data_IF_546003813074
#
_entry.id   IF_546003813074
#
_cell.length_a   1.000
_cell.length_b   1.000
_cell.length_c   1.000
_cell.angle_alpha   90.00
_cell.angle_beta   90.00
_cell.angle_gamma   90.00
#
_symmetry.space_group_name_H-M   'P 1'
#
loop_
_entity.id
_entity.type
_entity.pdbx_description
1 polymer ?
#
# COMPACT_ATOMS: atom_id res chain seq x y z
N UNK A 1 19.13 -16.90 -5.27
CA UNK A 1 18.09 -16.89 -4.06
C UNK A 1 19.10 -17.15 -3.06
N UNK A 2 18.93 -15.99 -1.80
CA UNK A 2 19.52 -15.83 -0.63
C UNK A 2 18.79 -17.14 0.30
N UNK A 3 19.15 -16.84 1.91
CA UNK A 3 18.69 -17.72 2.65
C UNK A 3 17.34 -16.97 3.20
N UNK A 4 17.03 -15.81 3.37
CA UNK A 4 15.69 -14.68 3.68
C UNK A 4 14.44 -15.90 2.64
N UNK A 5 15.32 -15.10 1.17
CA UNK A 5 14.47 -15.63 0.13
C UNK A 5 14.00 -17.26 0.45
N UNK A 6 14.89 -17.92 0.73
CA UNK A 6 14.19 -19.38 0.54
C UNK A 6 13.40 -19.69 2.14
N UNK A 7 13.60 -18.75 3.03
CA UNK A 7 12.84 -19.15 4.48
C UNK A 7 11.10 -18.32 3.89
N UNK A 8 11.33 -17.36 3.24
CA UNK A 8 9.63 -16.60 3.02
C UNK A 8 9.23 -17.47 1.87
N UNK A 9 9.64 -18.15 0.82
CA UNK A 9 9.43 -19.24 0.34
C UNK A 9 8.43 -19.97 0.90
N UNK A 10 9.66 -20.79 1.68
CA UNK A 10 8.85 -21.68 2.46
C UNK A 10 7.27 -21.31 3.62
N UNK A 11 8.11 -20.35 3.62
CA UNK A 11 6.71 -19.48 4.91
C UNK A 11 5.26 -19.56 4.32
N UNK A 12 5.52 -18.63 3.05
CA UNK A 12 4.42 -18.39 2.15
C UNK A 12 3.88 -19.26 1.58
N UNK A 13 4.65 -20.14 1.33
CA UNK A 13 3.81 -21.50 -0.18
C UNK A 13 3.85 -22.85 0.75
N UNK A 14 2.43 -22.79 0.95
CA UNK A 14 2.45 -23.91 1.91
C UNK A 14 2.40 -25.46 0.94
N UNK A 15 3.52 -25.81 0.42
CA UNK A 15 3.06 -27.36 -0.31
C UNK A 15 2.72 -27.21 -1.69
N UNK A 16 2.49 -28.78 -2.03
CA UNK A 16 1.24 -28.95 -3.33
C UNK A 16 -0.25 -28.53 -3.37
N UNK A 17 -1.03 -28.65 -4.28
CA UNK A 17 -2.26 -28.31 -3.87
C UNK A 17 -2.82 -29.17 -3.26
N UNK A 18 -3.89 -28.77 -1.79
CA UNK A 18 -4.74 -29.77 -1.33
C UNK A 18 -5.64 -30.37 -1.66
N UNK A 19 -6.07 -31.86 -1.44
CA UNK A 19 -6.91 -32.64 -1.39
C UNK A 19 -7.87 -31.78 -2.22
N UNK A 20 -8.46 -31.42 -3.37
CA UNK A 20 -9.70 -30.67 -3.81
C UNK A 20 -9.58 -29.96 -4.38
N UNK A 21 -8.38 -28.76 -4.78
CA UNK A 21 -8.23 -28.08 -4.95
C UNK A 21 -8.17 -28.00 -6.78
N UNK A 22 -8.83 -26.90 -7.21
CA UNK A 22 -8.56 -26.99 -8.27
C UNK A 22 -7.70 -25.35 -8.81
N UNK A 23 -6.68 -25.66 -9.73
CA UNK A 23 -5.90 -25.16 -10.98
C UNK A 23 -6.16 -24.44 -11.67
N UNK A 24 -5.41 -23.21 -12.18
CA UNK A 24 -5.94 -22.32 -13.28
C UNK A 24 -5.06 -22.70 -14.45
N UNK A 25 -5.88 -23.02 -15.01
CA UNK A 25 -5.27 -22.97 -16.99
C UNK A 25 -4.21 -21.84 -17.46
N UNK A 26 -4.46 -20.72 -16.56
CA UNK A 26 -3.31 -20.00 -17.07
C UNK A 26 -1.70 -20.05 -16.28
N UNK A 27 -1.95 -20.85 -14.76
CA UNK A 27 -0.79 -21.14 -14.17
C UNK A 27 -0.39 -22.91 -14.05
N UNK A 28 -1.75 -23.36 -14.24
CA UNK A 28 -1.49 -25.35 -13.78
C UNK A 28 -1.05 -25.58 -12.57
N UNK A 29 -0.50 -26.41 -12.42
CA UNK A 29 -0.07 -26.76 -10.79
C UNK A 29 0.97 -26.14 -10.10
N UNK A 30 2.38 -25.70 -11.05
CA UNK A 30 3.17 -25.74 -10.82
C UNK A 30 3.81 -24.24 -11.59
N UNK A 31 3.11 -23.43 -12.50
CA UNK A 31 2.97 -23.04 -13.40
C UNK A 31 3.85 -23.49 -14.76
N UNK A 32 2.91 -24.91 -14.98
CA UNK A 32 3.75 -25.45 -16.41
C UNK A 32 2.99 -25.00 -17.64
N UNK A 33 1.73 -23.80 -17.26
CA UNK A 33 1.06 -23.78 -18.46
C UNK A 33 1.15 -22.12 -18.44
N UNK A 34 1.78 -21.52 -17.24
CA UNK A 34 2.24 -19.65 -17.54
C UNK A 34 3.19 -19.48 -18.63
N UNK A 35 2.91 -18.52 -19.44
CA UNK A 35 3.35 -18.06 -20.35
C UNK A 35 3.18 -16.61 -20.33
N UNK A 36 4.14 -15.97 -19.69
CA UNK A 36 3.73 -14.03 -19.54
C UNK A 36 4.10 -13.28 -20.62
N UNK A 37 4.44 -14.52 -22.12
CA UNK A 37 4.79 -13.46 -23.38
C UNK A 37 2.70 -13.30 -24.31
N UNK A 38 2.13 -14.31 -23.50
CA UNK A 38 0.77 -14.36 -24.12
C UNK A 38 0.04 -12.93 -23.74
N UNK A 39 0.49 -12.46 -22.50
CA UNK A 39 0.18 -11.00 -21.82
C UNK A 39 -1.38 -10.84 -21.12
N UNK A 40 -1.86 -12.73 -20.82
CA UNK A 40 -2.96 -12.89 -20.36
C UNK A 40 -2.83 -12.85 -18.27
N UNK A 41 -1.80 -13.63 -18.20
CA UNK A 41 -1.22 -13.22 -16.87
C UNK A 41 -0.02 -13.10 -17.08
N UNK A 42 0.20 -11.75 -16.33
CA UNK A 42 1.39 -10.93 -16.63
C UNK A 42 2.29 -11.24 -15.48
N UNK A 43 4.13 -11.41 -15.68
CA UNK A 43 5.09 -11.20 -14.62
C UNK A 43 5.07 -10.17 -13.63
N UNK A 44 4.78 -10.39 -12.27
CA UNK A 44 5.06 -9.71 -11.36
C UNK A 44 5.79 -10.23 -10.31
N UNK A 45 6.80 -11.39 -10.10
CA UNK A 45 7.33 -11.79 -9.06
C UNK A 45 9.13 -10.79 -8.79
N UNK A 46 9.08 -9.53 -10.31
CA UNK A 46 9.84 -8.65 -10.26
C UNK A 46 9.46 -7.46 -9.00
N UNK A 47 8.03 -7.11 -8.55
CA UNK A 47 7.57 -6.40 -7.64
C UNK A 47 8.51 -6.42 -5.97
N UNK A 48 8.63 -5.42 -5.62
CA UNK A 48 8.79 -5.35 -4.45
C UNK A 48 10.40 -5.33 -4.08
N UNK A 49 11.59 -4.55 -3.05
CA UNK A 49 12.88 -4.56 -2.97
C UNK A 49 13.60 -5.30 -3.37
N UNK A 50 14.47 -4.71 -4.52
CA UNK A 50 15.84 -5.28 -5.34
C UNK A 50 15.00 -6.53 -6.31
N UNK A 51 14.04 -6.30 -6.83
CA UNK A 51 13.63 -7.17 -8.17
C UNK A 51 12.77 -8.27 -6.94
N UNK A 52 11.74 -7.96 -6.16
CA UNK A 52 10.88 -8.88 -5.09
C UNK A 52 11.32 -9.74 -4.39
N UNK A 53 13.02 -9.17 -3.76
CA UNK A 53 14.13 -10.39 -3.03
C UNK A 53 13.50 -10.03 -1.13
N UNK A 54 13.58 -11.03 -0.77
CA UNK A 54 13.30 -10.53 1.45
C UNK A 54 14.18 -10.26 1.51
N UNK A 55 15.63 -9.73 1.16
CA UNK A 55 16.96 -10.18 1.83
C UNK A 55 17.22 -8.23 1.82
N UNK A 56 16.17 -7.82 3.00
CA UNK A 56 16.13 -6.51 3.58
C UNK A 56 17.48 -6.53 4.38
N UNK A 57 18.03 -5.17 4.19
CA UNK A 57 19.75 -5.02 4.99
C UNK A 57 19.08 -4.84 6.21
N UNK A 58 20.03 -5.76 6.96
CA UNK A 58 19.72 -6.43 8.43
C UNK A 58 20.47 -5.20 9.15
N UNK A 59 21.04 -3.67 9.36
CA UNK A 59 21.79 -3.18 9.65
C UNK A 59 21.80 -2.93 11.25
N UNK A 60 23.23 -2.86 11.49
CA UNK A 60 23.46 -2.37 12.89
C UNK A 60 22.71 -0.78 13.89
N UNK A 61 22.29 -0.77 15.31
CA UNK A 61 22.22 0.25 15.13
C UNK A 61 23.40 1.66 15.25
N UNK A 62 23.59 2.68 14.09
CA UNK A 62 24.41 3.67 14.02
C UNK A 62 23.70 5.04 14.54
N UNK A 63 22.40 5.31 15.24
CA UNK A 63 22.40 6.25 16.30
C UNK A 63 20.73 6.60 17.07
N UNK A 64 21.13 6.27 18.18
CA UNK A 64 19.98 6.27 19.07
C UNK A 64 19.27 7.55 19.53
N UNK A 65 18.08 7.39 18.83
CA UNK A 65 17.30 8.70 19.53
C UNK A 65 17.23 9.48 20.67
N UNK A 66 17.73 8.46 21.84
CA UNK A 66 17.87 9.43 22.67
C UNK A 66 18.97 10.23 23.50
N UNK A 67 20.37 9.61 22.55
CA UNK A 67 21.88 10.45 22.46
C UNK A 67 21.30 11.59 21.64
N UNK A 68 20.31 11.93 21.16
CA UNK A 68 20.16 13.07 20.89
C UNK A 68 19.11 13.78 20.88
N UNK A 69 18.57 13.62 22.63
CA UNK A 69 17.49 13.88 23.29
C UNK A 69 16.34 13.63 23.66
N UNK A 70 15.91 12.72 22.52
CA UNK A 70 14.91 12.02 22.63
C UNK A 70 14.40 11.90 23.99
N UNK A 71 12.54 12.10 24.24
CA UNK A 71 12.41 11.50 25.53
C UNK A 71 11.60 10.32 25.70
N UNK A 72 10.90 10.46 24.35
CA UNK A 72 10.02 9.45 24.62
C UNK A 72 8.99 8.82 25.40
N UNK A 73 8.60 10.23 26.14
CA UNK A 73 6.82 10.71 27.31
C UNK A 73 6.01 10.80 26.33
N UNK A 74 5.55 11.10 25.05
CA UNK A 74 4.50 11.10 24.94
C UNK A 74 3.67 12.65 25.00
N UNK A 75 4.86 13.83 25.29
CA UNK A 75 4.72 15.08 25.71
C UNK A 75 5.66 15.78 24.92
N UNK A 76 7.00 15.49 25.21
CA UNK A 76 8.04 16.64 24.94
C UNK A 76 8.46 16.16 23.33
N UNK A 77 8.31 17.26 22.57
CA UNK A 77 8.37 17.09 20.96
C UNK A 77 9.75 16.76 21.19
N UNK A 78 9.70 15.40 20.36
CA UNK A 78 11.18 15.20 20.40
C UNK A 78 11.59 14.97 18.33
N UNK A 79 10.89 16.11 17.07
CA UNK A 79 10.83 15.83 16.68
C UNK A 79 12.67 16.47 15.97
N UNK A 80 13.20 17.44 16.51
CA UNK A 80 14.82 17.94 16.64
C UNK A 80 16.12 16.98 16.61
N UNK A 81 15.12 15.89 17.80
CA UNK A 81 16.27 15.07 18.32
C UNK A 81 16.09 13.96 16.87
N UNK A 82 15.09 13.53 16.70
CA UNK A 82 15.21 12.58 15.69
C UNK A 82 15.59 13.31 14.34
N UNK A 83 15.58 14.32 13.89
CA UNK A 83 16.27 14.46 12.76
C UNK A 83 17.19 14.90 12.86
N UNK A 84 18.37 15.51 13.96
CA UNK A 84 19.70 15.43 14.68
C UNK A 84 19.73 13.74 14.24
N UNK A 85 19.80 12.64 15.32
CA UNK A 85 19.66 11.13 14.82
C UNK A 85 19.63 10.96 13.27
N UNK A 86 18.86 11.25 12.66
CA UNK A 86 18.97 10.67 10.94
C UNK A 86 20.04 11.07 10.28
N UNK A 87 20.24 12.48 11.01
CA UNK A 87 21.65 13.39 10.26
C UNK A 87 22.82 12.72 10.69
N UNK A 88 23.42 12.02 11.61
CA UNK A 88 24.38 11.64 12.32
C UNK A 88 24.37 10.24 12.01
N UNK A 89 23.24 9.61 11.64
CA UNK A 89 23.25 7.99 11.74
C UNK A 89 24.29 7.72 10.69
N UNK A 90 25.25 6.61 10.59
CA UNK A 90 25.98 6.16 9.59
C UNK A 90 25.35 5.68 8.30
N UNK A 91 25.96 5.67 7.01
CA UNK A 91 25.45 4.66 5.86
C UNK A 91 24.95 3.56 6.67
N UNK A 92 24.20 2.69 6.24
CA UNK A 92 24.00 1.19 6.02
C UNK A 92 23.85 0.79 7.25
N UNK A 93 22.95 2.04 8.64
CA UNK A 93 22.82 1.87 9.60
C UNK A 93 21.47 2.08 10.20
N UNK A 94 21.13 1.54 11.26
CA UNK A 94 19.73 2.15 11.91
C UNK A 94 19.83 3.50 12.96
N UNK A 95 18.59 4.13 12.42
CA UNK A 95 18.23 4.93 13.37
C UNK A 95 17.09 4.30 14.39
N UNK A 96 18.05 4.08 15.57
CA UNK A 96 17.53 2.87 16.33
C UNK A 96 16.99 3.88 17.43
N UNK A 97 15.28 3.46 17.84
CA UNK A 97 14.45 4.25 18.17
C UNK A 97 13.67 3.22 19.59
N UNK A 98 14.29 3.65 20.34
CA UNK A 98 13.82 2.54 21.94
C UNK A 98 12.05 3.01 22.58
N UNK A 99 11.72 1.87 23.02
CA UNK A 99 10.62 2.20 23.55
C UNK A 99 9.89 2.99 24.50
N UNK A 100 9.22 3.61 24.10
CA UNK A 100 8.74 5.12 24.34
C UNK A 100 7.64 5.40 23.35
N UNK A 101 7.04 6.71 23.69
CA UNK A 101 6.48 7.32 23.00
C UNK A 101 6.64 9.02 22.53
N UNK A 102 7.17 9.14 20.94
CA UNK A 102 7.97 10.23 20.53
C UNK A 102 6.87 11.54 20.23
N UNK A 103 6.67 12.30 20.64
CA UNK A 103 5.84 13.34 20.02
C UNK A 103 6.77 14.04 18.64
N UNK A 104 6.34 13.71 17.83
CA UNK A 104 6.30 14.50 16.36
C UNK A 104 5.41 15.91 15.96
N UNK A 105 6.05 16.75 16.34
CA UNK A 105 5.13 17.93 15.85
C UNK A 105 5.73 18.62 14.45
N UNK A 106 6.60 17.89 13.96
CA UNK A 106 6.50 18.31 12.16
C UNK A 106 7.35 17.30 11.53
N UNK A 107 7.34 17.31 10.25
CA UNK A 107 7.86 16.12 9.76
C UNK A 107 9.36 16.08 9.85
N UNK A 108 10.21 14.38 9.21
CA UNK A 108 11.13 14.59 9.05
C UNK A 108 11.71 14.21 7.86
N UNK A 109 12.62 14.49 7.41
CA UNK A 109 13.80 14.33 5.86
C UNK A 109 13.15 15.45 5.21
N UNK A 110 12.63 16.86 5.93
CA UNK A 110 12.31 18.03 4.80
C UNK A 110 13.44 19.10 4.85
N UNK A 111 14.24 19.96 4.10
CA UNK A 111 15.06 20.75 4.76
C UNK A 111 14.17 22.65 4.92
N UNK A 112 13.16 22.44 4.20
CA UNK A 112 12.19 23.85 3.68
C UNK A 112 11.19 23.77 3.29
N UNK A 113 10.32 24.27 3.44
CA UNK A 113 9.39 24.54 2.78
C UNK A 113 9.00 26.10 2.23
N UNK A 114 8.88 26.73 0.89
CA UNK A 114 8.46 28.06 0.69
C UNK A 114 7.43 28.03 -0.02
N UNK A 115 6.30 28.37 0.53
CA UNK A 115 5.22 28.31 -0.20
C UNK A 115 4.56 26.88 -0.73
N UNK A 116 4.30 26.47 -2.21
CA UNK A 116 3.91 25.12 -2.51
C UNK A 116 4.83 24.53 -2.67
N UNK A 117 6.38 24.76 -2.52
CA UNK A 117 7.29 23.86 -2.66
C UNK A 117 8.24 23.94 -1.33
N UNK A 118 8.52 22.57 -1.45
CA UNK A 118 8.89 21.44 -0.49
C UNK A 118 10.68 20.82 -1.08
N UNK A 119 11.36 21.41 -0.10
CA UNK A 119 12.96 21.14 -0.24
C UNK A 119 13.01 19.96 0.52
N UNK A 120 13.28 18.83 -0.11
CA UNK A 120 13.46 17.35 0.35
C UNK A 120 15.25 17.23 1.55
N UNK A 121 15.35 16.93 2.19
CA UNK A 121 16.59 16.77 2.23
C UNK A 121 17.16 15.23 2.44
N UNK A 122 17.40 14.77 1.03
CA UNK A 122 17.92 13.60 0.78
C UNK A 122 18.75 12.87 1.53
N UNK A 123 18.45 11.37 1.75
CA UNK A 123 19.03 10.57 2.61
C UNK A 123 18.96 9.41 1.96
N UNK A 124 20.05 8.29 1.95
CA UNK A 124 19.81 6.93 1.13
C UNK A 124 20.42 6.13 2.68
N UNK A 125 20.63 4.62 2.28
CA UNK A 125 21.42 3.91 3.07
C UNK A 125 21.19 4.04 4.47
N UNK A 126 19.58 4.13 5.16
CA UNK A 126 19.01 4.12 6.59
C UNK A 126 18.30 3.69 6.73
N UNK A 127 17.74 2.80 7.71
CA UNK A 127 16.53 2.45 8.41
C UNK A 127 15.80 3.49 9.92
N UNK A 128 14.83 3.46 9.79
CA UNK A 128 14.41 3.87 11.06
C UNK A 128 13.66 2.74 11.90
N UNK A 129 14.60 2.16 12.73
CA UNK A 129 13.61 0.84 13.87
C UNK A 129 13.75 1.39 14.79
N UNK A 130 12.48 1.32 15.35
CA UNK A 130 12.01 0.35 16.65
C UNK A 130 12.46 -0.35 17.58
N UNK A 131 12.12 -0.30 18.33
CA UNK A 131 12.55 -1.55 19.73
C UNK A 131 11.99 -2.90 19.81
N UNK A 132 10.78 -2.31 19.48
CA UNK A 132 9.54 -3.14 19.37
C UNK A 132 8.30 -2.70 18.49
N UNK A 133 7.41 -3.17 17.63
CA UNK A 133 6.40 -2.51 17.14
C UNK A 133 5.31 -2.00 17.89
N UNK A 134 4.87 -2.60 19.40
CA UNK A 134 4.32 -1.68 20.09
C UNK A 134 4.85 -0.81 21.10
N UNK A 135 5.91 -1.05 21.37
CA UNK A 135 6.85 -0.05 22.48
C UNK A 135 7.26 1.41 22.05
N UNK A 136 7.69 1.07 20.43
CA UNK A 136 8.42 2.65 19.92
C UNK A 136 7.31 3.07 19.16
N UNK A 137 6.71 4.34 19.90
CA UNK A 137 5.43 4.76 19.17
C UNK A 137 5.75 6.42 18.99
N UNK A 138 5.53 6.86 17.26
CA UNK A 138 5.76 7.78 17.11
C UNK A 138 4.38 8.48 16.94
N UNK A 139 4.29 9.47 17.45
CA UNK A 139 2.72 10.09 18.13
C UNK A 139 2.82 11.53 16.69
N UNK A 140 2.30 11.68 15.95
CA UNK A 140 1.86 12.80 14.84
C UNK A 140 0.97 13.97 15.81
N UNK A 141 1.36 14.58 16.12
CA UNK A 141 0.87 15.97 16.84
C UNK A 141 -0.08 16.65 16.16
N UNK A 142 0.30 17.38 15.44
CA UNK A 142 -0.28 19.03 14.67
C UNK A 142 0.33 18.38 13.59
N UNK A 143 -1.20 18.65 12.51
CA UNK A 143 -2.01 17.97 11.11
C UNK A 143 -0.71 18.68 10.28
N UNK A 144 -0.31 18.48 9.56
CA UNK A 144 0.84 19.23 8.59
C UNK A 144 0.03 20.59 7.81
N UNK A 145 -1.47 20.49 7.81
CA UNK A 145 -1.92 21.87 7.23
C UNK A 145 -1.99 22.74 8.23
N UNK A 146 -1.65 22.14 9.80
CA UNK A 146 -1.99 23.39 10.82
C UNK A 146 -0.39 24.00 10.70
N UNK A 147 0.99 23.20 10.40
CA UNK A 147 1.89 23.44 10.70
C UNK A 147 2.73 24.01 9.58
N UNK A 148 1.59 23.40 8.09
CA UNK A 148 2.98 24.38 6.67
C UNK A 148 1.57 23.89 5.85
N UNK A 149 0.72 25.14 5.59
CA UNK A 149 -0.94 25.54 5.11
C UNK A 149 -0.46 25.44 3.51
N UNK A 150 -1.16 24.66 3.08
CA UNK A 150 -1.44 23.76 1.25
C UNK A 150 -2.44 23.89 1.37
N UNK A 151 -3.48 25.06 0.96
CA UNK A 151 -4.69 25.19 0.02
C UNK A 151 -4.55 24.09 -1.31
N UNK A 152 -5.51 23.73 -1.65
CA UNK A 152 -5.38 23.07 -3.15
C UNK A 152 -6.97 23.27 -3.13
N UNK A 153 -8.00 22.71 -4.35
CA UNK A 153 -8.49 22.12 -4.73
C UNK A 153 -9.04 20.93 -5.50
N UNK A 154 -10.16 20.55 -4.92
CA UNK A 154 -10.37 18.97 -5.23
C UNK A 154 -10.98 19.19 -7.62
N UNK A 155 -10.72 18.06 -7.96
CA UNK A 155 -11.47 18.16 -9.47
C UNK A 155 -12.58 18.74 -9.87
N UNK A 156 -13.18 19.08 -8.91
CA UNK A 156 -15.18 19.38 -8.41
C UNK A 156 -14.67 21.13 -8.41
N UNK A 157 -13.74 21.73 -8.02
CA UNK A 157 -13.40 23.09 -7.37
C UNK A 157 -13.69 23.41 -5.88
N UNK A 158 -13.55 21.83 -5.13
CA UNK A 158 -14.30 22.79 -3.39
C UNK A 158 -12.49 22.69 -2.92
N UNK A 159 -12.65 23.62 -2.20
CA UNK A 159 -11.54 23.53 -1.40
C UNK A 159 -10.95 22.49 -0.59
N UNK A 160 -9.85 22.05 -0.90
CA UNK A 160 -8.90 20.98 -0.02
C UNK A 160 -7.58 21.25 0.36
N UNK A 161 -6.96 19.90 0.88
CA UNK A 161 -5.39 20.56 1.81
C UNK A 161 -4.60 19.87 0.53
N UNK A 162 -3.31 19.98 0.13
CA UNK A 162 -2.61 19.38 -0.56
C UNK A 162 -2.20 17.72 0.03
N UNK A 163 -2.14 18.02 1.87
CA UNK A 163 -1.93 16.66 2.41
C UNK A 163 -3.14 15.78 2.39
N UNK A 164 -4.22 15.92 1.96
CA UNK A 164 -5.09 14.86 1.55
C UNK A 164 -4.29 13.89 0.49
N UNK A 165 -3.52 14.55 -0.18
CA UNK A 165 -3.09 13.45 -1.70
C UNK A 165 -1.48 13.27 -1.35
N UNK A 166 -0.70 14.21 -0.89
CA UNK A 166 0.73 13.76 -0.42
C UNK A 166 1.33 14.10 0.91
N UNK A 167 2.57 13.93 0.69
CA UNK A 167 3.00 14.01 1.56
C UNK A 167 3.23 13.23 3.42
N UNK A 168 3.85 12.99 4.36
CA UNK A 168 3.54 12.28 5.72
C UNK A 168 4.67 12.97 6.56
N UNK A 169 4.76 12.37 7.80
CA UNK A 169 5.46 12.86 9.42
C UNK A 169 7.17 12.45 8.92
N UNK A 170 7.32 10.89 8.11
CA UNK A 170 8.11 10.86 7.61
C UNK A 170 8.43 10.93 6.32
N UNK A 171 9.14 11.82 6.03
CA UNK A 171 9.35 12.10 4.87
C UNK A 171 10.70 11.39 3.56
N UNK A 172 10.15 10.61 3.12
CA UNK A 172 11.84 9.77 2.26
C UNK A 172 11.93 10.36 0.54
N UNK A 173 12.68 11.07 0.04
CA UNK A 173 12.55 11.70 -1.11
C UNK A 173 14.05 11.86 -2.13
N UNK A 174 14.11 11.32 -3.05
CA UNK A 174 15.21 11.64 -3.94
C UNK A 174 16.34 10.89 -3.87
N UNK A 175 16.07 9.14 -3.17
CA UNK A 175 16.90 8.30 -2.41
C UNK A 175 16.53 6.60 -2.59
N UNK A 176 17.26 6.01 -1.74
CA UNK A 176 17.02 4.43 -2.39
C UNK A 176 18.13 4.31 -1.34
N UNK A 177 17.56 2.82 -0.79
CA UNK A 177 18.16 1.41 0.50
C UNK A 177 17.67 2.58 1.92
N UNK A 178 16.15 2.76 1.68
CA UNK A 178 15.77 3.54 2.84
C UNK A 178 14.34 2.57 3.32
N UNK A 179 14.40 2.70 4.96
CA UNK A 179 13.44 1.56 5.38
C UNK A 179 12.70 2.31 6.78
N UNK A 180 11.37 1.70 7.05
CA UNK A 180 11.19 2.17 8.47
C UNK A 180 10.68 0.82 8.74
N UNK A 181 10.98 0.67 10.18
CA UNK A 181 10.64 -1.07 11.02
C UNK A 181 10.35 -1.18 12.20
N UNK A 182 9.53 -2.09 12.87
CA UNK A 182 9.33 -2.96 14.10
C UNK A 182 8.97 -1.41 14.96
N UNK A 183 7.35 -0.50 14.64
CA UNK A 183 7.32 0.61 15.56
C UNK A 183 5.77 0.59 15.15
N UNK A 184 5.05 1.89 15.81
CA UNK A 184 3.70 2.11 15.45
C UNK A 184 4.26 3.67 15.36
N UNK A 185 3.37 4.09 14.04
CA UNK A 185 2.78 5.57 13.65
C UNK A 185 1.46 5.43 14.17
N UNK A 186 1.10 6.83 15.12
CA UNK A 186 0.05 6.66 15.88
C UNK A 186 -0.84 8.38 15.46
N UNK A 187 -1.47 8.92 14.79
CA UNK A 187 -2.19 10.37 15.18
C UNK A 187 -3.09 10.50 16.18
N UNK A 188 -3.42 11.17 16.52
CA UNK A 188 -4.14 12.32 17.41
C UNK A 188 -5.28 11.17 18.14
N UNK A 189 -5.91 10.51 17.49
CA UNK A 189 -7.50 10.21 17.35
C UNK A 189 -8.31 11.36 17.16
N UNK A 190 -9.62 10.79 17.79
CA UNK A 190 -10.67 11.97 17.83
C UNK A 190 -11.22 11.61 16.05
N UNK A 191 -12.52 12.04 16.31
CA UNK A 191 -13.30 11.70 14.80
C UNK A 191 -12.65 11.97 13.86
N UNK A 192 -12.63 11.59 12.59
CA UNK A 192 -12.42 11.46 11.75
C UNK A 192 -13.50 12.52 10.64
N UNK A 193 -12.53 13.49 9.84
CA UNK A 193 -13.52 14.57 9.51
C UNK A 193 -14.02 14.16 7.66
N UNK A 194 -14.34 15.50 7.58
CA UNK A 194 -15.16 15.09 5.81
C UNK A 194 -13.76 14.63 4.62
N UNK A 195 -14.23 14.14 3.91
CA UNK A 195 -13.41 13.43 2.62
C UNK A 195 -12.48 14.52 2.11
N UNK A 196 -11.25 14.63 1.88
CA UNK A 196 -10.73 15.33 1.40
C UNK A 196 -10.42 16.96 1.88
N UNK A 197 -10.47 16.45 3.58
CA UNK A 197 -10.16 18.00 4.10
C UNK A 197 -9.16 17.38 5.62
N UNK A 198 -8.33 16.16 5.23
CA UNK A 198 -7.41 15.74 6.29
C UNK A 198 -6.66 16.85 7.11
N UNK A 199 -6.49 16.99 7.83
CA UNK A 199 -5.66 17.72 8.49
C UNK A 199 -4.19 17.41 8.13
N UNK A 200 -3.50 16.39 7.82
CA UNK A 200 -1.95 15.83 7.03
C UNK A 200 -1.65 14.90 8.30
N UNK A 201 -2.48 14.28 8.99
CA UNK A 201 -1.79 13.54 9.88
C UNK A 201 -0.98 11.95 9.04
N UNK A 202 -0.37 12.44 8.13
CA UNK A 202 0.40 11.17 6.95
C UNK A 202 1.29 10.69 8.06
N UNK A 203 1.44 9.44 7.68
CA UNK A 203 2.56 8.84 7.86
C UNK A 203 3.49 8.60 7.07
N UNK A 204 3.69 7.80 6.50
CA UNK A 204 4.89 7.76 5.46
C UNK A 204 4.82 8.08 4.13
N UNK A 205 5.92 8.97 3.42
CA UNK A 205 5.41 9.60 2.14
C UNK A 205 6.85 8.89 2.09
N UNK A 206 6.83 7.86 0.91
CA UNK A 206 8.08 8.11 -0.82
C UNK A 206 8.03 8.97 -2.02
N UNK A 207 8.78 9.71 -1.93
CA UNK A 207 8.78 10.33 -3.47
C UNK A 207 10.05 10.41 -4.22
N UNK A 208 10.39 9.74 -5.40
CA UNK A 208 11.37 9.48 -6.15
C UNK A 208 11.84 8.81 -5.50
N UNK A 209 12.02 7.54 -5.00
CA UNK A 209 12.55 6.50 -4.31
C UNK A 209 12.11 4.96 -4.84
N UNK A 210 13.58 4.65 -4.69
CA UNK A 210 13.98 3.67 -5.02
C UNK A 210 14.29 2.29 -4.25
N UNK A 211 14.29 1.54 -4.19
CA UNK A 211 14.08 0.17 -3.12
C UNK A 211 14.48 0.57 -1.86
N UNK A 212 12.70 0.71 -1.28
CA UNK A 212 12.65 0.73 0.18
C UNK A 212 11.79 -0.22 0.54
N UNK A 213 11.39 -0.07 2.03
CA UNK A 213 10.55 -1.16 2.70
C UNK A 213 9.98 -0.72 4.05
N UNK A 214 8.64 -0.85 4.49
CA UNK A 214 8.44 -0.77 5.57
C UNK A 214 7.76 -2.26 5.49
N UNK A 215 8.05 -2.68 7.08
CA UNK A 215 7.87 -3.68 7.80
C UNK A 215 7.49 -3.89 8.75
N UNK A 216 6.76 -4.71 9.50
CA UNK A 216 6.42 -4.94 11.20
C UNK A 216 5.48 -3.29 11.86
N UNK A 217 4.60 -2.82 11.02
CA UNK A 217 4.54 -1.39 11.22
C UNK A 217 3.33 -1.57 11.62
N UNK A 218 2.27 -0.71 12.61
CA UNK A 218 1.33 -0.76 13.01
C UNK A 218 1.19 0.80 12.72
N UNK A 219 0.15 1.25 11.87
CA UNK A 219 -0.68 2.57 11.64
C UNK A 219 -1.84 2.68 12.75
N UNK A 220 -2.07 4.02 13.80
CA UNK A 220 -3.65 3.70 14.22
C UNK A 220 -3.76 5.38 14.00
N UNK A 221 -4.70 5.44 13.75
CA UNK A 221 -5.67 7.29 13.51
C UNK A 221 -5.09 8.04 12.47
N UNK A 222 -4.49 7.39 11.44
CA UNK A 222 -3.65 7.98 10.43
C UNK A 222 -4.73 8.92 9.35
N UNK A 223 -4.42 9.83 8.81
CA UNK A 223 -5.20 10.22 8.09
C UNK A 223 -5.23 9.59 6.59
N UNK A 224 -3.92 9.39 6.00
CA UNK A 224 -3.00 8.86 5.68
C UNK A 224 -2.28 7.79 5.62
N UNK A 225 -1.99 6.05 5.43
CA UNK A 225 -0.53 5.30 5.57
C UNK A 225 0.49 5.93 5.19
N UNK A 226 0.65 5.24 4.03
CA UNK A 226 1.49 4.63 3.15
C UNK A 226 1.26 5.62 1.83
N UNK A 227 2.29 6.59 1.60
CA UNK A 227 2.26 7.29 -0.26
C UNK A 227 3.22 6.94 -0.28
N UNK A 228 3.09 6.69 -1.94
CA UNK A 228 3.95 6.40 -2.96
C UNK A 228 4.17 7.38 -4.01
N UNK A 229 4.83 8.09 -4.68
CA UNK A 229 4.71 8.98 -5.66
C UNK A 229 6.10 8.34 -6.29
N UNK A 230 6.17 8.10 -7.77
CA UNK A 230 7.22 7.61 -8.31
C UNK A 230 8.07 7.04 -7.93
N UNK A 231 7.83 6.27 -7.16
CA UNK A 231 8.91 4.89 -6.16
C UNK A 231 8.87 4.23 -7.01
N UNK A 232 10.21 2.85 -7.21
CA UNK A 232 9.93 1.91 -7.80
C UNK A 232 10.91 0.94 -6.65
N UNK A 233 10.35 -0.75 -7.21
CA UNK A 233 10.81 -1.93 -5.78
C UNK A 233 11.02 -1.46 -4.44
N UNK A 234 9.41 -1.47 -3.87
CA UNK A 234 9.17 -1.06 -2.82
C UNK A 234 8.55 -1.94 -2.36
N UNK A 235 8.51 -2.69 -0.99
CA UNK A 235 8.00 -3.47 -0.22
C UNK A 235 7.25 -2.72 0.93
N UNK A 236 5.83 -3.00 0.88
CA UNK A 236 5.55 -2.81 2.56
C UNK A 236 4.60 -4.27 2.87
N UNK A 237 5.30 -4.21 3.82
CA UNK A 237 4.88 -5.97 4.17
C UNK A 237 4.60 -6.07 6.33
N UNK A 238 3.76 -6.70 6.20
CA UNK A 238 3.18 -6.96 8.13
C UNK A 238 2.29 -5.47 8.72
N UNK A 239 1.51 -5.37 7.69
CA UNK A 239 1.18 -4.30 8.20
C UNK A 239 -0.18 -4.20 8.97
N UNK A 240 -0.40 -3.65 10.54
CA UNK A 240 -1.35 -3.48 10.75
C UNK A 240 -1.75 -1.75 10.34
N UNK A 241 -3.73 -1.73 9.66
CA UNK A 241 -3.84 -0.73 9.93
C UNK A 241 -5.19 -0.69 11.22
N UNK A 242 -5.31 0.46 12.11
CA UNK A 242 -6.09 0.41 13.04
C UNK A 242 -6.94 1.66 13.53
N UNK A 243 -7.74 1.73 14.12
CA UNK A 243 -8.46 3.43 14.90
C UNK A 243 -9.28 3.17 16.28
N UNK A 244 -8.75 4.33 16.72
CA UNK A 244 -9.60 4.22 18.11
C UNK A 244 -10.87 4.27 18.04
N UNK A 245 -11.85 3.38 18.66
CA UNK A 245 -13.84 3.12 18.60
C UNK A 245 -13.84 4.92 18.08
N UNK A 246 -13.57 5.70 18.61
CA UNK A 246 -14.32 7.32 18.30
C UNK A 246 -13.45 7.71 16.98
N UNK A 247 -13.06 7.38 16.36
CA UNK A 247 -12.11 7.97 15.16
C UNK A 247 -13.02 7.68 14.13
N UNK A 248 -13.65 6.74 13.66
CA UNK A 248 -14.81 6.67 12.20
C UNK A 248 -15.76 8.23 12.10
N UNK A 249 -15.85 8.36 10.95
CA UNK A 249 -16.14 9.64 10.58
C UNK A 249 -17.56 9.77 10.96
N UNK A 250 -18.20 11.20 10.77
CA UNK A 250 -19.63 11.83 11.42
C UNK A 250 -20.06 12.21 10.25
N UNK A 251 -19.47 11.95 9.24
CA UNK A 251 -19.61 12.76 7.93
C UNK A 251 -20.46 12.55 6.87
N UNK A 252 -21.89 12.82 6.99
CA UNK A 252 -23.11 12.09 5.97
C UNK A 252 -22.73 12.55 4.25
N UNK A 253 -21.95 12.92 4.48
CA UNK A 253 -21.52 13.77 2.94
C UNK A 253 -21.16 12.22 1.69
N UNK A 254 -20.95 10.90 2.14
CA UNK A 254 -20.91 9.90 1.45
C UNK A 254 -20.89 8.73 2.08
N UNK A 255 -20.87 7.61 1.88
CA UNK A 255 -20.87 6.19 2.89
C UNK A 255 -19.72 6.45 3.68
N UNK A 256 -19.94 6.69 4.49
CA UNK A 256 -18.74 7.05 5.42
C UNK A 256 -18.65 5.83 6.60
N UNK A 257 -19.77 5.12 6.79
CA UNK A 257 -19.90 4.15 7.98
C UNK A 257 -18.66 3.30 8.23
N UNK A 258 -18.05 3.70 9.32
CA UNK A 258 -16.54 2.91 9.98
C UNK A 258 -15.44 3.68 9.25
N UNK A 259 -15.62 4.39 7.88
CA UNK A 259 -14.19 5.01 7.32
C UNK A 259 -13.65 5.78 8.89
N UNK A 260 -12.02 5.83 8.76
CA UNK A 260 -11.38 6.61 9.92
C UNK A 260 -10.37 7.04 9.20
N UNK A 261 -10.21 7.09 8.33
CA UNK A 261 -9.02 7.54 7.23
C UNK A 261 -9.26 8.33 5.47
N UNK A 262 -7.92 8.84 4.71
CA UNK A 262 -8.30 9.07 3.18
C UNK A 262 -8.11 8.03 2.85
N UNK A 263 -6.85 8.17 2.34
CA UNK A 263 -5.53 6.62 1.84
C UNK A 263 -4.72 6.17 2.94
N UNK A 264 -4.93 4.68 2.86
CA UNK A 264 -4.59 3.90 3.98
C UNK A 264 -2.73 3.28 3.23
N UNK A 265 -2.67 2.64 1.64
CA UNK A 265 -2.11 2.47 0.77
C UNK A 265 -2.02 3.16 -0.73
N UNK A 266 -1.09 3.99 -1.19
CA UNK A 266 -1.38 4.71 -2.10
C UNK A 266 -0.01 3.74 -3.14
N UNK A 267 0.02 3.40 -4.42
CA UNK A 267 0.97 3.48 -5.12
C UNK A 267 0.84 4.34 -6.50
N UNK A 268 1.34 5.76 -6.41
CA UNK A 268 0.85 6.76 -6.90
C UNK A 268 2.01 7.37 -8.46
N UNK A 269 1.58 8.30 -9.25
CA UNK A 269 2.68 9.12 -10.17
C UNK A 269 3.80 8.24 -10.87
N UNK A 270 3.38 7.03 -11.69
CA UNK A 270 4.13 6.53 -11.77
C UNK A 270 5.25 5.70 -11.16
N UNK A 271 4.34 5.18 -9.93
CA UNK A 271 5.18 4.10 -9.25
C UNK A 271 5.35 2.67 -9.78
N UNK A 272 6.67 2.07 -9.85
CA UNK A 272 6.54 0.68 -10.53
C UNK A 272 6.65 -0.60 -9.62
N UNK A 273 6.74 -1.49 -9.86
CA UNK A 273 7.43 -2.72 -9.22
C UNK A 273 7.02 -2.39 -7.47
N UNK A 274 6.10 -2.07 -7.20
CA UNK A 274 6.45 -1.98 -5.46
C UNK A 274 4.96 -2.93 -5.23
N UNK A 275 4.97 -3.55 -3.79
CA UNK A 275 4.23 -4.55 -3.25
C UNK A 275 3.73 -4.20 -1.99
N UNK A 276 2.62 -4.35 -2.03
CA UNK A 276 1.94 -4.62 -0.19
C UNK A 276 1.23 -5.66 -0.07
N UNK A 277 2.19 -6.68 0.74
CA UNK A 277 2.11 -8.00 1.17
C UNK A 277 1.45 -8.48 2.84
N UNK A 278 0.71 -8.83 3.13
CA UNK A 278 0.31 -9.24 4.39
C UNK A 278 -0.23 -7.82 5.15
N UNK A 279 -1.40 -7.17 4.53
CA UNK A 279 -1.91 -6.33 5.10
C UNK A 279 -3.26 -6.32 6.12
N UNK A 280 -3.46 -6.14 6.55
CA UNK A 280 -4.62 -6.33 7.62
C UNK A 280 -5.56 -4.47 8.21
N UNK A 281 -6.46 -4.62 7.92
CA UNK A 281 -7.58 -3.70 8.05
C UNK A 281 -7.90 -3.82 9.17
N UNK A 282 -8.29 -3.18 10.43
CA UNK A 282 -9.44 -3.66 11.34
C UNK A 282 -10.64 -2.21 11.48
N UNK A 283 -10.00 -1.12 10.39
CA UNK A 283 -10.90 -0.18 9.98
C UNK A 283 -10.63 -0.13 8.95
N UNK A 284 -11.85 0.96 8.39
CA UNK A 284 -11.74 1.76 6.99
C UNK A 284 -11.02 3.17 6.83
N UNK A 285 -11.09 2.47 5.49
CA UNK A 285 -10.42 4.16 4.59
C UNK A 285 -11.27 4.23 3.85
N UNK A 286 -11.41 5.72 3.17
CA UNK A 286 -11.98 5.90 1.49
C UNK A 286 -11.14 4.98 0.83
N UNK A 287 -9.76 4.73 0.73
CA UNK A 287 -8.83 4.24 -0.42
C UNK A 287 -7.72 3.30 0.48
N UNK A 288 -8.13 2.58 0.60
CA UNK A 288 -7.15 1.33 1.49
C UNK A 288 -6.27 1.00 0.41
N UNK A 289 -6.25 0.13 -1.05
CA UNK A 289 -5.73 -0.52 -1.54
C UNK A 289 -5.61 0.72 -3.20
N UNK A 290 -4.97 1.77 -3.49
CA UNK A 290 -4.76 2.78 -4.10
C UNK A 290 -3.76 2.50 -5.28
N UNK A 291 -4.42 3.22 -6.53
CA UNK A 291 -3.22 3.00 -7.43
C UNK A 291 -3.57 4.93 -8.12
N UNK A 292 -2.57 5.53 -8.37
CA UNK A 292 -2.85 6.86 -9.63
C UNK A 292 -2.57 6.51 -10.85
N UNK A 293 -2.67 7.04 -11.75
CA UNK A 293 -1.88 7.57 -12.86
C UNK A 293 -0.59 7.14 -13.28
N UNK A 294 -0.34 6.20 -14.07
CA UNK A 294 1.07 6.24 -14.58
C UNK A 294 1.87 4.76 -13.95
N UNK A 295 1.17 4.33 -12.78
CA UNK A 295 1.63 2.94 -11.85
C UNK A 295 1.34 1.85 -12.79
N UNK A 296 2.10 0.85 -12.44
CA UNK A 296 2.10 -0.40 -13.36
C UNK A 296 3.51 -1.26 -12.42
N UNK A 297 2.94 -2.64 -12.54
CA UNK A 297 3.55 -3.65 -12.33
C UNK A 297 3.19 -3.80 -10.43
N UNK A 298 2.54 -2.73 -9.83
CA UNK A 298 2.29 -3.08 -8.53
C UNK A 298 1.53 -4.51 -7.98
N UNK A 299 1.94 -4.39 -6.84
CA UNK A 299 1.13 -5.69 -6.37
C UNK A 299 0.24 -5.86 -5.43
N UNK A 300 -0.98 -5.83 -5.15
CA UNK A 300 -1.58 -6.02 -3.39
C UNK A 300 -1.67 -7.99 -3.36
N UNK A 301 -1.24 -8.03 -2.74
CA UNK A 301 -1.18 -9.66 -1.67
C UNK A 301 -1.03 -10.02 -0.49
N UNK A 302 -2.04 -10.90 -0.34
CA UNK A 302 -2.96 -11.01 1.22
C UNK A 302 -3.37 -10.08 1.96
N UNK A 303 -3.97 -9.19 1.58
CA UNK A 303 -5.04 -8.09 2.20
C UNK A 303 -6.17 -8.70 2.72
N UNK A 304 -6.28 -8.28 3.86
CA UNK A 304 -8.09 -8.47 4.45
C UNK A 304 -8.43 -7.51 5.15
N UNK A 305 -9.57 -7.13 4.98
CA UNK A 305 -10.27 -5.67 5.55
C UNK A 305 -11.87 -6.08 5.93
N UNK A 306 -12.80 -4.67 6.56
CA UNK A 306 -13.80 -5.43 7.18
C UNK A 306 -14.39 -5.33 5.84
N UNK A 307 -14.21 -4.16 4.45
CA UNK A 307 -15.08 -3.59 3.46
C UNK A 307 -14.03 -3.17 3.09
N UNK A 308 -12.73 -3.86 2.04
CA UNK A 308 -11.53 -3.08 1.11
C UNK A 308 -12.20 -2.62 0.15
N UNK A 309 -11.47 -1.48 -0.58
CA UNK A 309 -11.76 -0.67 -2.05
C UNK A 309 -10.37 -0.90 -2.35
N UNK A 310 -10.29 -1.36 -3.76
CA UNK A 310 -9.91 -1.34 -5.08
C UNK A 310 -9.42 0.47 -5.65
N UNK A 311 -9.34 1.11 -5.29
CA UNK A 311 -8.97 2.12 -5.42
C UNK A 311 -8.64 2.53 -7.08
N UNK A 312 -8.78 2.69 -7.94
CA UNK A 312 -8.35 3.29 -9.35
C UNK A 312 -8.65 4.53 -9.86
N UNK A 313 -7.45 5.16 -9.65
CA UNK A 313 -8.01 6.78 -9.15
C UNK A 313 -7.24 7.46 -10.75
N UNK A 314 -8.35 6.82 -11.74
CA UNK A 314 -7.67 7.39 -13.11
C UNK A 314 -8.96 8.14 -13.95
N UNK A 315 -8.89 8.71 -14.62
CA UNK A 315 -9.64 9.31 -16.03
C UNK A 315 -9.44 8.61 -17.28
N UNK A 316 -8.07 7.49 -17.67
CA UNK A 316 -8.30 6.91 -18.93
C UNK A 316 -7.93 5.17 -18.70
N UNK A 317 -7.02 5.11 -19.63
CA UNK A 317 -6.44 3.56 -19.70
C UNK A 317 -4.76 3.30 -19.24
N UNK A 318 -4.46 4.80 -18.53
CA UNK A 318 -2.89 5.24 -17.98
C UNK A 318 -2.67 3.99 -16.86
N UNK A 319 -3.48 3.19 -16.08
CA UNK A 319 -3.05 2.51 -15.17
C UNK A 319 -2.57 1.11 -15.53
N UNK A 320 -2.12 0.56 -15.79
CA UNK A 320 -1.67 -1.38 -16.20
C UNK A 320 -0.87 -1.96 -15.51
N UNK A 321 -1.37 -3.21 -15.51
CA UNK A 321 -0.69 -4.57 -14.93
C UNK A 321 -0.57 -3.79 -13.65
N UNK A 322 -1.90 -3.93 -12.48
CA UNK A 322 -2.02 -4.09 -11.22
C UNK A 322 -2.55 -5.39 -11.14
N UNK A 323 -1.89 -5.94 -10.16
CA UNK A 323 -2.47 -6.96 -9.28
C UNK A 323 -3.02 -7.24 -8.27
N UNK A 324 -4.41 -8.14 -7.79
CA UNK A 324 -4.88 -7.78 -6.50
C UNK A 324 -4.78 -9.64 -6.72
N UNK A 325 -4.19 -10.45 -5.75
CA UNK A 325 -4.11 -11.59 -5.04
C UNK A 325 -4.25 -12.37 -4.19
N UNK A 326 -4.92 -13.12 -3.76
CA UNK A 326 -5.23 -13.65 -2.19
C UNK A 326 -5.95 -12.19 -1.49
N UNK A 327 -7.21 -11.87 -1.53
CA UNK A 327 -7.84 -10.65 -1.09
C UNK A 327 -8.69 -10.96 -0.62
N UNK A 328 -8.82 -10.79 1.10
CA UNK A 328 -10.41 -10.98 1.68
C UNK A 328 -11.13 -9.58 1.91
N UNK A 329 -12.29 -9.30 1.33
CA UNK A 329 -12.34 -7.80 1.03
C UNK A 329 -13.98 -8.21 1.85
N UNK A 330 -13.93 -8.68 3.05
CA UNK A 330 -14.99 -8.76 3.78
C UNK A 330 -16.23 -8.75 3.43
N UNK A 331 -17.03 -7.49 3.68
CA UNK A 331 -18.60 -7.23 2.98
C UNK A 331 -18.34 -7.33 1.57
N UNK A 332 -17.65 -6.65 1.34
CA UNK A 332 -17.23 -6.87 -0.78
C UNK A 332 -17.98 -5.47 -1.47
N UNK A 333 -19.28 -5.17 -1.07
CA UNK A 333 -20.04 -4.67 -1.72
C UNK A 333 -19.50 -2.69 -2.43
N UNK A 334 -18.55 -2.40 -1.58
CA UNK A 334 -17.79 -1.00 -1.97
C UNK A 334 -16.32 -1.39 -2.70
N UNK A 335 -15.98 -2.60 -2.93
CA UNK A 335 -14.16 -2.57 -3.60
C UNK A 335 -14.31 -1.58 -4.56
N UNK A 336 -15.67 -1.18 -5.38
CA UNK A 336 -15.47 -0.67 -6.87
C UNK A 336 -16.07 0.93 -6.57
N UNK A 337 -16.30 1.25 -5.30
CA UNK A 337 -16.55 2.36 -5.13
C UNK A 337 -16.42 3.94 -5.58
N UNK A 338 -15.12 3.96 -5.38
CA UNK A 338 -13.87 5.37 -5.78
C UNK A 338 -13.58 5.41 -7.41
N UNK A 339 -14.13 3.97 -8.22
CA UNK A 339 -13.38 4.20 -9.01
C UNK A 339 -14.30 4.74 -10.50
N UNK A 340 -14.14 6.29 -10.28
CA UNK A 340 -14.62 7.00 -11.20
C UNK A 340 -14.17 6.59 -12.52
N UNK A 341 -14.67 6.43 -13.50
CA UNK A 341 -15.06 6.29 -14.87
C UNK A 341 -14.86 4.57 -15.14
N UNK A 342 -14.65 3.71 -14.47
CA UNK A 342 -14.61 1.93 -14.33
C UNK A 342 -13.51 1.60 -14.97
N UNK A 343 -12.77 2.41 -14.98
CA UNK A 343 -11.10 1.67 -15.63
C UNK A 343 -10.47 0.48 -14.85
N UNK A 344 -10.83 -0.23 -14.13
CA UNK A 344 -10.09 -1.42 -13.71
C UNK A 344 -9.14 -2.02 -14.81
N UNK A 345 -9.37 -1.66 -15.90
CA UNK A 345 -8.94 -2.27 -17.47
C UNK A 345 -7.13 -2.41 -17.24
N UNK A 346 -6.60 -3.43 -17.12
CA UNK A 346 -5.36 -3.71 -16.96
C UNK A 346 -4.64 -4.30 -15.90
N UNK A 347 -5.73 -4.88 -14.78
CA UNK A 347 -6.13 -5.17 -13.62
C UNK A 347 -5.97 -6.78 -13.92
N UNK A 348 -5.47 -7.19 -12.65
CA UNK A 348 -5.28 -8.93 -12.73
C UNK A 348 -5.89 -9.14 -11.15
N UNK A 349 -7.03 -9.89 -11.15
CA UNK A 349 -7.74 -10.35 -10.09
C UNK A 349 -7.79 -12.09 -9.58
N UNK A 350 -6.96 -12.16 -8.58
CA UNK A 350 -6.76 -13.75 -8.19
C UNK A 350 -7.20 -13.81 -6.97
N UNK A 351 -8.36 -14.82 -6.66
CA UNK A 351 -8.62 -15.77 -5.59
C UNK A 351 -9.17 -14.47 -4.51
N UNK A 352 -9.97 -13.45 -5.43
CA UNK A 352 -10.61 -12.71 -4.46
C UNK A 352 -12.08 -13.04 -3.44
N UNK A 353 -12.14 -12.93 -2.46
CA UNK A 353 -13.26 -13.87 -1.46
C UNK A 353 -13.74 -11.76 -0.99
N UNK A 354 -15.08 -12.33 -0.69
CA UNK A 354 -16.18 -11.35 0.16
C UNK A 354 -17.47 -11.54 0.09
N UNK A 355 -17.98 -11.22 0.93
CA UNK A 355 -19.59 -11.70 0.80
C UNK A 355 -20.66 -11.15 -0.38
N UNK A 356 -20.50 -9.65 -1.01
CA UNK A 356 -21.37 -9.23 -1.72
C UNK A 356 -20.50 -8.44 -2.99
N UNK A 357 -19.43 -9.29 -3.29
CA UNK A 357 -18.40 -9.33 -4.48
C UNK A 357 -19.39 -8.82 -6.05
N UNK A 358 -19.12 -7.45 -6.50
CA UNK A 358 -19.86 -7.66 -7.69
C UNK A 358 -18.56 -7.29 -9.01
N UNK A 359 -18.96 -7.79 -10.20
CA UNK A 359 -17.90 -6.85 -11.56
C UNK A 359 -18.00 -5.43 -11.13
N UNK A 360 -16.81 -4.81 -11.84
CA UNK A 360 -16.98 -3.78 -11.92
C UNK A 360 -17.47 -2.92 -13.48
N UNK A 361 -18.66 -1.89 -12.68
CA UNK A 361 -19.42 -1.20 -13.70
C UNK A 361 -18.24 -0.23 -14.68
N UNK A 362 -18.65 0.24 -15.68
CA UNK A 362 -17.92 1.44 -16.15
C UNK A 362 -19.73 2.36 -16.97
N UNK A 363 -19.29 3.21 -15.61
CA UNK A 363 -20.45 4.06 -15.84
C UNK A 363 -19.88 5.14 -16.91
N UNK A 364 -20.23 5.52 -17.97
CA UNK A 364 -20.00 6.71 -19.09
C UNK A 364 -20.62 7.51 -19.06
N UNK A 365 -20.62 8.97 -19.31
CA UNK A 365 -21.24 9.98 -18.93
C UNK A 365 -21.30 10.26 -20.88
N UNK A 366 -21.32 9.48 -21.50
CA UNK A 366 -21.44 9.26 -23.35
C UNK A 366 -22.68 8.13 -22.76
N UNK A 367 -23.56 8.28 -23.97
CA UNK A 367 -24.41 6.97 -23.83
C UNK A 367 -24.09 6.12 -24.75
N UNK A 368 -22.60 5.16 -24.04
CA UNK A 368 -22.18 4.30 -25.08
C UNK A 368 -21.91 2.87 -23.79
N UNK A 369 -22.72 1.74 -23.65
CA UNK A 369 -22.34 0.83 -22.56
C UNK A 369 -21.08 0.53 -23.09
N UNK A 370 -20.02 0.28 -22.61
CA UNK A 370 -18.73 -0.33 -22.34
C UNK A 370 -18.97 -1.54 -21.55
N UNK A 371 -19.08 -2.57 -22.56
CA UNK A 371 -19.51 -3.86 -22.40
C UNK A 371 -18.09 -4.66 -21.59
N UNK A 372 -18.84 -5.68 -20.78
CA UNK A 372 -17.48 -6.36 -19.92
C UNK A 372 -16.63 -6.66 -20.94
N UNK A 373 -16.86 -7.22 -21.59
CA UNK A 373 -15.85 -7.86 -23.09
C UNK A 373 -14.99 -6.92 -23.97
N UNK A 374 -14.93 -5.80 -23.22
CA UNK A 374 -13.73 -4.76 -23.53
C UNK A 374 -12.80 -4.63 -22.61
N UNK A 375 -12.96 -4.70 -21.51
CA UNK A 375 -12.17 -4.77 -20.31
C UNK A 375 -10.75 -5.70 -20.52
N UNK A 376 -9.62 -4.75 -20.52
CA UNK A 376 -8.14 -5.57 -20.38
C UNK A 376 -7.99 -6.31 -19.56
N UNK A 377 -9.25 -7.01 -18.54
CA UNK A 377 -8.90 -7.73 -16.74
C UNK A 377 -8.88 -8.98 -16.96
N UNK A 378 -8.34 -9.84 -16.02
CA UNK A 378 -8.31 -10.90 -15.89
C UNK A 378 -8.60 -11.27 -14.36
N UNK A 379 -9.42 -12.21 -14.39
CA UNK A 379 -10.28 -12.72 -13.58
C UNK A 379 -10.44 -14.19 -13.00
N UNK A 380 -9.77 -14.71 -11.70
CA UNK A 380 -9.17 -16.23 -11.32
C UNK A 380 -9.87 -16.00 -10.10
N UNK A 381 -10.58 -17.49 -9.45
CA UNK A 381 -10.93 -17.13 -8.13
C UNK A 381 -11.85 -15.72 -7.72
N UNK A 382 -13.41 -15.59 -8.20
CA UNK A 382 -13.50 -14.63 -7.73
C UNK A 382 -15.08 -15.08 -6.75
N UNK A 383 -15.48 -14.59 -5.65
CA UNK A 383 -16.67 -14.88 -5.08
C UNK A 383 -17.79 -14.67 -5.92
N UNK A 384 -17.95 -13.28 -6.94
CA UNK A 384 -18.55 -12.96 -7.12
C UNK A 384 -19.35 -13.72 -8.57
N UNK A 385 -20.38 -13.45 -9.58
CA UNK A 385 -20.73 -14.10 -10.97
C UNK A 385 -19.73 -13.49 -11.79
N UNK A 386 -19.04 -14.70 -12.62
CA UNK A 386 -18.40 -14.00 -13.67
C UNK A 386 -19.40 -15.11 -15.44
N UNK A 387 -18.56 -13.95 -16.22
CA UNK A 387 -19.36 -14.33 -17.56
C UNK A 387 -18.62 -15.80 -18.04
N UNK A 388 -19.52 -16.04 -19.16
CA UNK A 388 -19.34 -17.56 -19.89
C UNK A 388 -18.29 -17.38 -20.51
N UNK A 389 -17.88 -16.21 -21.30
CA UNK A 389 -17.00 -16.32 -22.72
C UNK A 389 -15.75 -16.22 -22.33
N UNK A 390 -14.55 -17.06 -22.80
CA UNK A 390 -13.09 -16.69 -22.78
C UNK A 390 -12.50 -15.91 -24.48
N UNK A 391 -11.85 -15.56 -24.36
CA UNK A 391 -10.98 -15.28 -25.57
C UNK A 391 -9.79 -14.60 -25.03
N UNK A 392 -8.70 -15.38 -25.90
CA UNK A 392 -7.27 -14.76 -25.30
C UNK A 392 -6.91 -13.47 -26.02
N UNK A 393 -6.01 -12.72 -25.19
CA UNK A 393 -5.67 -11.48 -25.67
C UNK A 393 -6.71 -10.59 -24.20
N UNK A 394 -7.24 -10.76 -23.42
CA UNK A 394 -8.47 -9.89 -22.56
C UNK A 394 -9.40 -9.37 -23.18
N UNK A 395 -10.56 -9.41 -22.60
CA UNK A 395 -10.70 -10.01 -20.53
C UNK A 395 -10.27 -11.49 -20.65
N UNK A 396 -10.08 -11.82 -20.04
CA UNK A 396 -10.02 -13.86 -19.39
C UNK A 396 -10.78 -13.65 -17.77
N UNK A 397 -11.43 -14.63 -18.07
CA UNK A 397 -12.17 -15.04 -16.51
C UNK A 397 -12.11 -16.52 -16.39
N UNK A 398 -11.98 -17.03 -14.54
CA UNK A 398 -11.98 -18.37 -14.83
C UNK A 398 -13.12 -18.72 -12.94
N UNK A 399 -14.00 -19.27 -13.48
CA UNK A 399 -15.21 -19.31 -12.59
C UNK A 399 -14.52 -20.81 -11.83
N UNK A 400 -13.44 -20.17 -10.69
CA UNK A 400 -13.35 -21.16 -9.73
C UNK A 400 -13.68 -20.84 -8.22
N UNK A 401 -13.58 -21.69 -7.68
CA UNK A 401 -14.22 -21.50 -6.34
C UNK A 401 -13.25 -20.62 -5.55
N UNK A 402 -13.18 -19.58 -4.49
CA UNK A 402 -11.87 -19.22 -4.41
C UNK A 402 -11.48 -19.84 -3.49
N UNK A 403 -11.95 -20.53 -2.66
CA UNK A 403 -11.40 -21.41 -1.15
C UNK A 403 -11.00 -22.68 -1.71
N UNK A 404 -10.72 -23.03 -2.71
CA UNK A 404 -10.27 -24.11 -4.18
C UNK A 404 -9.35 -23.76 -4.85
N UNK A 405 -8.73 -22.38 -5.03
CA UNK A 405 -8.01 -21.83 -6.31
C UNK A 405 -6.72 -22.61 -5.52
N UNK A 406 -5.92 -22.91 -6.48
CA UNK A 406 -4.86 -22.89 -6.36
C UNK A 406 -3.78 -22.89 -7.28
N UNK A 407 -2.23 -21.81 -7.24
CA UNK A 407 -2.32 -21.16 -5.73
C UNK A 407 -3.18 -20.63 -5.68
N UNK A 408 -3.38 -20.41 -4.04
CA UNK A 408 -3.98 -18.83 -3.67
C UNK A 408 -3.75 -17.68 -4.05
N UNK A 409 -2.08 -17.82 -4.05
CA UNK A 409 -1.35 -16.09 -3.84
C UNK A 409 -0.72 -16.62 -5.30
N UNK A 410 -0.96 -15.77 -6.32
CA UNK A 410 -0.38 -15.99 -7.55
C UNK A 410 1.10 -15.02 -7.77
N UNK A 411 1.48 -13.96 -7.16
CA UNK A 411 2.66 -13.58 -6.55
C UNK A 411 4.03 -14.47 -6.39
N UNK A 412 3.10 -15.28 -5.25
CA UNK A 412 3.88 -15.69 -4.46
C UNK A 412 4.44 -17.18 -5.38
N UNK A 413 4.01 -17.54 -6.02
CA UNK A 413 3.65 -18.54 -6.95
C UNK A 413 4.96 -18.10 -8.04
N UNK A 414 4.69 -16.66 -8.45
CA UNK A 414 5.84 -16.30 -9.96
C UNK A 414 6.66 -16.16 -9.02
N UNK A 415 6.63 -15.32 -7.51
CA UNK A 415 8.04 -15.33 -7.28
C UNK A 415 8.93 -16.87 -6.94
N UNK A 416 8.31 -17.69 -6.37
CA UNK A 416 9.08 -18.98 -5.98
C UNK A 416 9.24 -19.82 -7.68
N UNK A 417 8.46 -19.53 -8.57
CA UNK A 417 9.07 -20.24 -9.76
C UNK A 417 10.33 -19.66 -10.40
N UNK A 418 10.55 -18.14 -10.01
CA UNK A 418 11.76 -17.62 -10.95
C UNK A 418 12.77 -17.88 -10.22
N UNK A 419 12.81 -17.98 -8.42
CA UNK A 419 14.05 -17.84 -7.70
C UNK A 419 14.15 -19.41 -7.90
N UNK A 420 13.45 -20.14 -7.95
CA UNK A 420 13.90 -21.77 -8.27
C UNK A 420 14.64 -21.89 -10.24
N UNK A 421 14.86 -20.98 -10.90
CA UNK A 421 15.29 -20.91 -12.05
C UNK A 421 16.36 -20.32 -11.94
N UNK A 422 16.56 -19.49 -11.25
CA UNK A 422 18.05 -18.99 -11.10
C UNK A 422 19.03 -19.35 -10.00
#
# INVERSE_FOLDING_TARGET
MSESDREWVSEKIVGGPPEGAVTSALWGENGELWKPEEETLLDFSEAGYHGGKNDFPEWEPGANVRDFGAKGDGVTDDTAAFARAIEACPENAAVFVPDGSYLLMDWLGVDEMKGTWVKPKPRSHFVIRGESREGAVLLLGVGLEEIHPWAQTTGNGRPTSQWSWSGGFLWFQDGTEVGVENLTIRGNGGPYGEHWKEPGRNGIFFRDVEHAWVRDVTLIDVDSGILVNNGSHITLENLLFTSTENRPSTSDFEDNEGVSGHHAILFGNGSSWCVADDITFENRFHHELGVNPGSHHCVFSDCSGPNLHFDFHTFENDIENILFTDIDAGEGDLIWRNNFYGSCTGGAFWNVRGKNLALPEQKSWVKHPVAPEEYGTLFVGWAGSLPKTQEVGRPWFEEIDPEKLFPPNIYHAQQQKRFQTE
#
